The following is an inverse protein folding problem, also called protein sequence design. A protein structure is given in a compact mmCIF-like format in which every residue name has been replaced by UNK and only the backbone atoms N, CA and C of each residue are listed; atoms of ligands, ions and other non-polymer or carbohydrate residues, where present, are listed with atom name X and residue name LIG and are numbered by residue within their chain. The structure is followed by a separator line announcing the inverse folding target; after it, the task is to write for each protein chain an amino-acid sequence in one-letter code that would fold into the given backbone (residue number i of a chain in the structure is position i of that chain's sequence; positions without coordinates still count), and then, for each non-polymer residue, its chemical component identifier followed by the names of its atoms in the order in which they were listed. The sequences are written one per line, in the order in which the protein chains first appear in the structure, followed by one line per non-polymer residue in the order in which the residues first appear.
data_IF_782431550027
#
_entry.id   IF_782431550027
#
_cell.length_a   1.000
_cell.length_b   1.000
_cell.length_c   1.000
_cell.angle_alpha   90.00
_cell.angle_beta   90.00
_cell.angle_gamma   90.00
#
_symmetry.space_group_name_H-M   'P 1'
#
loop_
_entity.id
_entity.type
_entity.pdbx_description
1 polymer ?
#
# COMPACT_ATOMS: atom_id res chain seq x y z
N UNK A 1 13.31 14.12 11.91
CA UNK A 1 11.67 14.65 12.03
C UNK A 1 12.24 14.72 10.36
N UNK A 2 11.53 14.30 9.36
CA UNK A 2 11.27 14.72 8.09
C UNK A 2 10.82 16.24 7.95
N UNK A 3 11.47 17.06 7.17
CA UNK A 3 10.70 18.75 6.47
C UNK A 3 9.86 18.06 5.93
N UNK A 4 8.75 19.00 6.68
CA UNK A 4 6.85 19.34 5.79
C UNK A 4 7.44 19.99 4.54
N UNK A 5 6.63 19.66 3.76
CA UNK A 5 6.14 20.41 2.85
C UNK A 5 5.69 21.25 2.94
N UNK A 6 5.23 22.52 1.76
CA UNK A 6 4.21 23.55 1.67
C UNK A 6 2.74 23.27 1.32
N UNK A 7 1.77 23.59 1.35
CA UNK A 7 0.76 23.06 0.71
C UNK A 7 0.83 23.35 -0.81
N UNK A 8 1.26 23.88 -1.33
CA UNK A 8 0.98 23.92 -2.69
C UNK A 8 1.79 22.77 -3.30
N UNK A 9 3.37 22.65 -2.89
CA UNK A 9 3.77 21.47 -3.18
C UNK A 9 2.60 19.60 -2.73
N UNK A 10 2.31 19.71 -1.34
CA UNK A 10 1.28 18.58 -1.37
C UNK A 10 0.34 18.26 -2.10
N UNK A 11 -0.18 19.56 -2.32
CA UNK A 11 -1.32 19.89 -3.39
C UNK A 11 -1.19 20.19 -5.06
N UNK A 12 -0.11 19.52 -5.56
CA UNK A 12 1.04 19.41 -6.77
C UNK A 12 1.09 17.89 -6.73
N UNK A 13 1.69 17.12 -6.01
CA UNK A 13 2.10 16.14 -5.78
C UNK A 13 0.85 15.41 -5.82
N UNK A 14 -0.34 15.34 -4.82
CA UNK A 14 -1.61 14.92 -5.05
C UNK A 14 -2.36 14.79 -6.71
N UNK A 15 -2.24 15.99 -7.11
CA UNK A 15 -2.59 15.91 -8.53
C UNK A 15 -1.88 15.30 -9.31
N UNK A 16 -0.51 14.94 -9.37
CA UNK A 16 0.26 13.99 -10.49
C UNK A 16 0.51 12.34 -9.79
N UNK A 17 -0.50 12.24 -8.83
CA UNK A 17 -0.38 10.74 -8.28
C UNK A 17 -1.10 9.55 -8.74
N UNK A 18 -0.79 8.54 -9.94
CA UNK A 18 -1.09 7.39 -10.12
C UNK A 18 -1.68 6.37 -8.59
N UNK A 19 -2.98 6.28 -9.10
CA UNK A 19 -3.95 5.62 -8.28
C UNK A 19 -3.75 3.69 -8.56
N UNK A 20 -3.83 2.57 -8.31
CA UNK A 20 -3.93 1.78 -8.74
C UNK A 20 -5.82 1.56 -8.58
N UNK A 21 -6.01 0.62 -10.21
CA UNK A 21 -7.18 0.85 -10.28
C UNK A 21 -8.32 -0.67 -10.69
N UNK A 22 -7.31 -1.11 -10.20
CA UNK A 22 -7.59 -2.87 -10.51
C UNK A 22 -6.78 -3.66 -9.35
N UNK A 23 -7.41 -5.43 -9.03
CA UNK A 23 -7.05 -5.94 -7.77
C UNK A 23 -5.50 -6.26 -8.26
N UNK A 24 -4.65 -6.65 -7.30
CA UNK A 24 -3.39 -6.87 -7.72
C UNK A 24 -3.10 -8.47 -7.09
N UNK A 25 -2.87 -9.63 -7.91
CA UNK A 25 -2.83 -10.85 -7.60
C UNK A 25 -1.44 -11.53 -8.06
N UNK A 26 -1.30 -11.91 -7.16
CA UNK A 26 0.42 -13.27 -7.56
C UNK A 26 1.66 -12.38 -8.52
N UNK A 27 1.33 -11.08 -8.15
CA UNK A 27 2.73 -10.09 -8.33
C UNK A 27 2.02 -9.28 -9.42
N UNK A 28 1.03 -9.26 -9.79
CA UNK A 28 0.50 -8.12 -11.16
C UNK A 28 -1.08 -7.84 -11.04
N UNK A 29 -1.23 -6.75 -11.97
CA UNK A 29 -2.18 -6.26 -11.36
C UNK A 29 -3.42 -6.96 -12.51
N UNK A 30 -4.52 -7.51 -12.04
CA UNK A 30 -5.87 -7.74 -13.18
C UNK A 30 -7.22 -7.02 -13.07
N UNK A 31 -7.38 -7.07 -14.31
CA UNK A 31 -8.58 -6.44 -14.94
C UNK A 31 -9.64 -5.78 -13.91
N UNK A 32 -10.09 -7.25 -13.12
CA UNK A 32 -11.23 -6.98 -12.14
C UNK A 32 -12.32 -7.70 -13.26
N UNK A 33 -13.23 -8.24 -13.04
CA UNK A 33 -14.64 -8.49 -12.82
C UNK A 33 -15.92 -8.32 -12.06
N UNK A 34 -15.48 -7.57 -11.11
CA UNK A 34 -16.46 -6.45 -10.22
C UNK A 34 -17.21 -5.53 -10.64
N UNK A 35 -17.91 -4.60 -10.18
CA UNK A 35 -18.21 -3.14 -10.20
C UNK A 35 -17.54 -2.24 -9.99
N UNK A 36 -17.57 -0.86 -11.02
CA UNK A 36 -16.96 -0.22 -10.81
C UNK A 36 -17.37 0.36 -9.40
N UNK A 37 -16.13 1.03 -8.29
CA UNK A 37 -16.40 1.62 -6.88
C UNK A 37 -15.45 3.25 -7.35
N UNK A 38 -16.18 4.51 -7.25
CA UNK A 38 -15.40 5.69 -6.85
C UNK A 38 -15.05 6.05 -5.22
N UNK A 39 -13.33 6.00 -5.41
CA UNK A 39 -13.10 6.65 -4.34
C UNK A 39 -13.41 8.05 -4.01
N UNK A 40 -13.26 8.48 -2.91
CA UNK A 40 -13.94 10.35 -2.44
C UNK A 40 -13.07 10.88 -1.47
N UNK A 41 -12.80 11.74 -1.92
CA UNK A 41 -11.86 12.59 -0.75
C UNK A 41 -12.88 13.44 0.22
N UNK A 42 -13.00 12.95 1.39
CA UNK A 42 -14.20 12.99 2.32
C UNK A 42 -13.62 14.43 2.61
N UNK A 43 -12.64 15.54 2.10
CA UNK A 43 -12.01 16.62 2.65
C UNK A 43 -13.39 17.62 1.57
N UNK A 44 -13.66 17.07 0.42
CA UNK A 44 -14.13 18.05 -0.71
C UNK A 44 -15.37 17.12 -1.32
N UNK A 45 -15.27 15.91 -0.87
CA UNK A 45 -16.53 15.18 -1.90
C UNK A 45 -15.97 15.08 -3.23
N UNK A 46 -14.82 15.72 -3.76
CA UNK A 46 -14.39 14.91 -5.45
C UNK A 46 -13.85 13.58 -5.46
N UNK A 47 -14.49 13.18 -6.33
CA UNK A 47 -13.38 11.81 -6.86
C UNK A 47 -12.19 11.78 -6.98
N UNK A 48 -11.76 10.91 -6.43
CA UNK A 48 -10.05 10.39 -6.62
C UNK A 48 -9.89 9.68 -7.36
N UNK A 49 -10.11 8.59 -7.76
CA UNK A 49 -10.46 7.67 -8.14
C UNK A 49 -11.48 6.58 -8.52
N UNK A 50 -11.64 6.08 -9.94
CA UNK A 50 -12.47 5.00 -9.68
C UNK A 50 -11.48 3.75 -10.32
N UNK A 51 -12.40 2.66 -9.17
CA UNK A 51 -11.60 0.89 -9.18
C UNK A 51 -12.69 0.31 -9.58
N UNK A 52 -11.86 -1.06 -10.47
CA UNK A 52 -12.95 -2.06 -10.69
C UNK A 52 -12.55 -3.11 -9.33
N UNK A 53 -13.43 -3.34 -8.69
CA UNK A 53 -13.71 -4.10 -7.76
C UNK A 53 -13.29 -5.64 -8.04
N UNK A 54 -13.01 -6.86 -7.71
CA UNK A 54 -13.38 -8.27 -7.43
C UNK A 54 -14.79 -8.66 -7.29
N UNK A 55 -14.37 -9.49 -8.29
CA UNK A 55 -15.61 -10.19 -8.16
C UNK A 55 -15.48 -11.84 -6.94
N UNK A 56 -16.26 -12.29 -7.53
CA UNK A 56 -16.18 -13.81 -6.45
C UNK A 56 -15.26 -14.75 -7.13
N UNK A 57 -15.14 -14.71 -8.22
CA UNK A 57 -14.04 -15.37 -9.01
C UNK A 57 -12.84 -14.84 -9.05
N UNK A 58 -12.72 -13.73 -8.72
CA UNK A 58 -10.88 -13.18 -8.68
C UNK A 58 -10.76 -13.08 -7.02
N UNK A 59 -11.72 -13.18 -6.20
CA UNK A 59 -11.50 -13.44 -5.10
C UNK A 59 -10.81 -15.15 -5.01
N UNK A 60 -11.54 -16.17 -5.11
CA UNK A 60 -11.00 -17.83 -5.43
C UNK A 60 -9.50 -17.79 -5.72
N UNK A 61 -9.36 -17.04 -7.38
CA UNK A 61 -8.39 -17.02 -7.87
C UNK A 61 -7.02 -16.31 -6.94
N UNK A 62 -7.26 -15.52 -5.90
CA UNK A 62 -6.69 -14.65 -4.88
C UNK A 62 -6.40 -16.09 -3.94
N UNK A 63 -6.92 -16.33 -3.54
CA UNK A 63 -7.06 -17.43 -2.29
C UNK A 63 -6.51 -18.72 -2.92
N UNK A 64 -6.69 -19.03 -4.12
CA UNK A 64 -6.17 -19.78 -4.61
C UNK A 64 -4.02 -19.85 -4.85
N UNK A 65 -4.15 -18.67 -5.08
CA UNK A 65 -2.77 -18.00 -6.06
C UNK A 65 -2.11 -18.21 -4.23
N UNK A 66 -2.53 -17.27 -3.13
CA UNK A 66 -2.09 -17.67 -1.83
C UNK A 66 -2.02 -18.77 -1.26
N UNK A 67 -2.66 -19.96 -1.75
CA UNK A 67 -2.71 -21.66 -1.08
C UNK A 67 -1.30 -22.06 -2.03
N UNK A 68 -1.66 -21.89 -2.90
CA UNK A 68 -0.03 -22.09 -3.90
C UNK A 68 0.65 -21.95 -3.08
N UNK A 69 1.15 -20.58 -2.80
CA UNK A 69 2.31 -19.88 -2.44
C UNK A 69 2.65 -20.41 -1.42
N UNK A 70 1.65 -20.86 -0.40
CA UNK A 70 2.19 -21.38 1.24
C UNK A 70 2.30 -22.86 0.81
N UNK A 71 1.91 -23.49 -0.30
CA UNK A 71 1.99 -25.39 0.09
C UNK A 71 3.38 -25.27 -0.93
N UNK A 72 4.28 -24.48 -1.74
CA UNK A 72 4.80 -24.33 -2.79
C UNK A 72 6.13 -23.87 -1.48
N UNK A 73 5.47 -23.23 -0.61
CA UNK A 73 6.90 -22.56 0.75
C UNK A 73 7.89 -21.54 -0.13
N UNK A 74 7.08 -21.03 -0.40
CA UNK A 74 7.88 -19.59 -1.13
C UNK A 74 8.15 -18.48 -0.27
N UNK A 75 7.61 -18.95 0.82
CA UNK A 75 7.68 -17.78 2.09
C UNK A 75 7.84 -18.43 3.23
N UNK A 76 7.45 -19.67 3.67
CA UNK A 76 7.39 -20.36 4.67
C UNK A 76 8.52 -21.67 5.06
N UNK A 77 9.55 -21.83 3.98
CA UNK A 77 10.21 -22.25 3.17
C UNK A 77 12.13 -21.32 3.79
N UNK A 78 11.49 -20.01 3.04
CA UNK A 78 13.06 -19.53 3.36
C UNK A 78 13.63 -19.38 4.60
N UNK A 79 15.12 -19.54 4.50
CA UNK A 79 15.40 -19.22 6.01
C UNK A 79 15.38 -17.80 6.35
N UNK A 80 15.40 -17.87 7.73
CA UNK A 80 14.68 -16.27 8.63
C UNK A 80 15.42 -15.23 7.94
N UNK A 81 16.68 -15.36 7.54
CA UNK A 81 17.40 -14.26 7.68
C UNK A 81 16.80 -13.64 5.89
N UNK A 82 16.38 -14.43 4.88
CA UNK A 82 16.32 -14.25 3.90
C UNK A 82 14.75 -13.30 4.06
N UNK A 83 13.53 -14.27 4.63
CA UNK A 83 12.71 -13.48 5.21
C UNK A 83 12.74 -11.60 5.82
N UNK A 84 13.63 -11.55 6.53
CA UNK A 84 14.25 -10.38 7.30
C UNK A 84 14.41 -9.54 6.31
N UNK A 85 15.79 -10.25 5.46
CA UNK A 85 15.88 -9.03 4.28
C UNK A 85 15.12 -8.43 2.96
N UNK A 86 13.62 -9.42 2.88
CA UNK A 86 12.13 -9.18 2.05
C UNK A 86 12.21 -7.93 3.15
N UNK A 87 11.58 -8.57 4.24
CA UNK A 87 10.87 -7.29 4.99
C UNK A 87 11.78 -5.97 4.69
N UNK A 88 12.72 -5.85 5.45
CA UNK A 88 14.06 -4.89 5.13
C UNK A 88 14.44 -3.79 3.76
N UNK A 89 13.99 -4.96 2.58
CA UNK A 89 13.91 -4.25 1.56
C UNK A 89 12.35 -3.69 1.53
N UNK A 90 11.53 -3.78 1.60
CA UNK A 90 10.15 -3.30 1.82
C UNK A 90 10.47 -1.72 2.56
N UNK A 91 10.69 -2.11 3.95
CA UNK A 91 11.01 -0.55 4.50
C UNK A 91 11.72 0.45 3.63
N UNK A 92 12.80 -0.10 3.35
CA UNK A 92 13.58 0.93 2.06
C UNK A 92 12.58 1.53 1.33
N UNK A 93 11.85 0.89 0.59
CA UNK A 93 10.69 1.00 -0.44
C UNK A 93 10.06 2.19 -0.08
N UNK A 94 9.09 1.57 1.13
CA UNK A 94 8.10 2.82 1.77
C UNK A 94 8.71 4.13 2.38
N UNK A 95 10.02 3.84 2.73
CA UNK A 95 10.68 5.40 3.07
C UNK A 95 10.94 6.24 1.85
N UNK A 96 11.71 5.45 1.13
CA UNK A 96 11.77 6.26 -0.33
C UNK A 96 10.39 6.86 -0.82
N UNK A 97 9.45 6.46 -0.78
CA UNK A 97 8.24 6.96 -1.24
C UNK A 97 6.84 7.52 -0.15
N UNK A 98 7.59 7.67 0.78
CA UNK A 98 6.99 8.10 2.33
C UNK A 98 6.37 9.32 1.98
N UNK A 99 6.62 10.32 1.10
CA UNK A 99 5.50 11.56 1.15
C UNK A 99 4.87 10.93 0.10
N UNK A 100 5.18 10.33 -1.07
CA UNK A 100 3.48 9.74 -2.06
C UNK A 100 2.88 9.20 -1.23
N UNK A 101 2.88 8.32 -0.60
CA UNK A 101 2.06 7.44 0.79
C UNK A 101 1.96 7.85 1.53
N UNK A 102 2.10 9.19 2.00
CA UNK A 102 1.55 9.93 3.00
C UNK A 102 0.42 11.11 2.38
N UNK A 103 0.74 11.19 1.08
CA UNK A 103 -0.35 12.13 0.49
C UNK A 103 -1.49 11.26 0.20
N UNK A 104 -1.35 10.14 -0.61
CA UNK A 104 -2.60 8.62 -0.77
C UNK A 104 -3.39 9.09 0.08
N UNK A 105 -2.78 8.50 1.29
CA UNK A 105 -3.49 8.24 3.17
C UNK A 105 -4.17 9.45 3.12
N UNK A 106 -3.64 10.67 3.26
CA UNK A 106 -4.28 11.88 3.27
C UNK A 106 -5.48 12.58 2.56
N UNK A 107 -5.13 11.68 1.32
CA UNK A 107 -6.26 12.27 0.40
C UNK A 107 -7.72 11.14 0.71
N UNK A 108 -7.30 10.23 0.53
CA UNK A 108 -8.39 9.23 1.16
C UNK A 108 -8.86 9.02 1.98
N UNK A 109 -7.97 8.99 3.40
CA UNK A 109 -8.55 8.93 4.91
C UNK A 109 -8.98 10.72 5.26
N UNK A 110 -8.86 11.88 4.57
CA UNK A 110 -9.02 12.91 5.55
C UNK A 110 -8.65 13.05 6.24
N UNK A 111 -7.24 12.40 7.03
CA UNK A 111 -6.67 12.72 8.10
C UNK A 111 -5.86 13.85 7.41
N UNK A 112 -4.90 15.14 8.60
CA UNK A 112 -3.89 15.85 8.13
C UNK A 112 -2.65 15.16 7.81
N UNK A 113 -2.48 15.76 6.96
CA UNK A 113 -0.86 15.06 5.97
C UNK A 113 0.12 15.00 7.06
N UNK A 114 0.00 16.18 8.07
CA UNK A 114 1.48 15.99 8.76
C UNK A 114 1.45 14.75 9.51
N UNK A 115 0.52 14.21 9.63
CA UNK A 115 -0.40 13.20 11.20
C UNK A 115 0.05 11.79 9.93
N UNK A 116 -0.06 12.03 8.84
CA UNK A 116 0.12 11.06 7.74
C UNK A 116 1.55 10.94 7.79
N UNK A 117 2.75 11.87 7.46
CA UNK A 117 3.74 11.54 7.32
C UNK A 117 4.74 12.02 8.06
N UNK A 118 4.33 12.31 9.92
CA UNK A 118 5.20 12.22 11.38
C UNK A 118 4.90 10.98 12.02
N UNK A 119 3.88 10.59 11.47
CA UNK A 119 3.19 9.51 12.59
C UNK A 119 3.21 8.18 11.68
N UNK A 120 1.71 7.98 11.25
CA UNK A 120 1.85 6.81 10.12
C UNK A 120 2.58 6.13 9.28
N UNK A 121 3.52 6.78 8.45
CA UNK A 121 4.31 6.22 7.70
C UNK A 121 5.70 5.62 8.52
N UNK A 122 6.15 6.73 9.09
CA UNK A 122 7.07 6.13 10.32
C UNK A 122 6.79 4.80 11.28
N UNK A 123 5.53 4.84 11.82
CA UNK A 123 4.87 3.71 12.61
C UNK A 123 4.84 2.75 11.52
N UNK A 124 4.25 2.86 10.38
CA UNK A 124 3.65 1.55 9.93
C UNK A 124 5.67 1.02 9.59
N UNK A 125 6.83 1.79 8.97
CA UNK A 125 7.90 1.31 8.46
C UNK A 125 8.46 1.02 9.75
N UNK A 126 8.38 1.08 10.96
CA UNK A 126 9.18 0.63 12.20
C UNK A 126 8.26 -0.52 12.17
N UNK A 127 7.07 -0.96 12.61
CA UNK A 127 6.28 -1.97 12.73
C UNK A 127 6.76 -3.09 12.05
N UNK A 128 6.81 -2.63 10.23
CA UNK A 128 7.51 -4.21 9.45
C UNK A 128 8.94 -4.47 9.61
N UNK A 129 9.57 -3.21 10.45
CA UNK A 129 10.80 -3.49 10.47
C UNK A 129 11.26 -4.34 12.09
N UNK A 130 10.33 -3.91 12.92
CA UNK A 130 9.98 -4.82 14.43
C UNK A 130 9.77 -6.29 13.73
N UNK A 131 8.61 -6.79 12.91
CA UNK A 131 8.10 -7.53 12.34
C UNK A 131 9.14 -8.71 12.16
N UNK A 132 10.16 -7.98 11.19
CA UNK A 132 11.54 -8.41 10.48
C UNK A 132 12.34 -9.23 11.30
N UNK A 133 12.30 -9.09 12.85
CA UNK A 133 13.29 -9.50 14.14
C UNK A 133 12.39 -10.72 14.54
N UNK A 134 11.18 -10.81 14.38
CA UNK A 134 10.39 -11.86 15.39
C UNK A 134 10.32 -13.22 14.53
N UNK A 135 10.32 -13.29 13.70
CA UNK A 135 10.61 -14.65 12.37
C UNK A 135 11.81 -15.28 12.55
N UNK A 136 12.85 -15.40 12.85
CA UNK A 136 14.01 -15.54 13.79
C UNK A 136 13.45 -17.41 14.19
#
# INVERSE_FOLDING_TARGET
MSELLTHDEYKSLGASLDFPQSPFIDGKYYKGSGALMTTLNPSTGKEITSITTASDEDVDLAVEKAREAFDQGRWCRLHPSERKNILIRLCKLLTRNQIELAVMESLESGKPIRDCVQIDLPETIHTIKWLSLIHI
#
